data_IF_721436975660
#
_entry.id   IF_721436975660
#
_cell.length_a   1.000
_cell.length_b   1.000
_cell.length_c   1.000
_cell.angle_alpha   90.00
_cell.angle_beta   90.00
_cell.angle_gamma   90.00
#
_symmetry.space_group_name_H-M   'P 1'
#
loop_
_entity.id
_entity.type
_entity.pdbx_description
1 polymer ?
#
# COMPACT_ATOMS: atom_id res chain seq x y z
N UNK A 1 11.31 10.96 -6.93
CA UNK A 1 12.17 10.24 -6.84
C UNK A 1 11.07 9.10 -6.15
N UNK A 2 11.30 8.06 -6.66
CA UNK A 2 10.48 6.86 -6.29
C UNK A 2 11.29 6.03 -5.91
N UNK A 3 11.70 5.19 -4.62
CA UNK A 3 12.15 4.41 -4.15
C UNK A 3 12.08 2.73 -4.60
N UNK A 4 11.81 2.64 -6.19
CA UNK A 4 11.76 1.55 -6.71
C UNK A 4 13.28 0.12 -6.16
N UNK A 5 14.23 0.89 -5.93
CA UNK A 5 15.49 0.55 -5.54
C UNK A 5 15.53 -0.35 -4.26
N UNK A 6 14.83 -0.14 -3.34
CA UNK A 6 14.27 -0.80 -1.45
C UNK A 6 13.95 -2.13 -1.79
N UNK A 7 13.02 -2.73 -2.35
CA UNK A 7 12.16 -3.55 -2.57
C UNK A 7 10.94 -3.22 -1.52
N UNK A 8 10.85 -1.38 -1.77
CA UNK A 8 9.56 -1.20 -1.49
C UNK A 8 8.28 -0.58 -1.93
N UNK A 9 7.35 -1.92 -1.14
CA UNK A 9 5.77 -1.66 -2.12
C UNK A 9 4.58 -0.78 -1.81
N UNK A 10 4.02 -0.06 -2.37
CA UNK A 10 3.07 0.63 -1.74
C UNK A 10 1.64 0.14 -2.23
N UNK A 11 0.64 -0.14 -1.32
CA UNK A 11 -0.43 -0.57 -0.95
C UNK A 11 -1.47 0.03 -0.57
N UNK A 12 -3.13 -0.16 -1.81
CA UNK A 12 -3.77 0.90 -1.03
C UNK A 12 -4.86 -0.22 -0.18
N UNK A 13 -5.42 -0.10 0.66
CA UNK A 13 -5.84 -0.98 2.04
C UNK A 13 -6.79 -0.85 2.64
N UNK A 14 -7.91 -2.01 3.16
CA UNK A 14 -8.75 -1.32 3.66
C UNK A 14 -8.44 -0.07 5.18
N UNK A 15 -9.10 0.71 5.43
CA UNK A 15 -9.11 1.53 6.69
C UNK A 15 -8.98 1.15 8.05
N UNK A 16 -10.21 0.01 8.43
CA UNK A 16 -10.04 -1.31 9.51
C UNK A 16 -9.21 -1.94 8.97
N UNK A 17 -8.35 -2.21 8.08
CA UNK A 17 -6.91 -3.10 8.66
C UNK A 17 -5.77 -2.97 9.15
N UNK A 18 -5.71 -3.90 10.17
CA UNK A 18 -4.01 -3.80 10.97
C UNK A 18 -3.17 -3.89 10.54
N UNK A 19 -1.87 -3.78 10.78
CA UNK A 19 -0.57 -4.02 10.46
C UNK A 19 -0.19 -5.53 10.51
N UNK A 20 -0.77 -6.28 11.17
CA UNK A 20 -0.63 -7.87 11.33
C UNK A 20 -1.07 -8.66 9.95
N UNK A 21 -2.18 -7.76 9.90
CA UNK A 21 -3.08 -8.75 8.95
C UNK A 21 -2.56 -8.48 7.27
N UNK A 22 -2.55 -7.17 7.66
CA UNK A 22 -1.79 -6.76 5.84
C UNK A 22 -0.26 -7.43 5.93
N UNK A 23 0.40 -7.33 6.82
CA UNK A 23 1.72 -8.69 6.84
C UNK A 23 1.43 -10.15 6.38
N UNK A 24 0.41 -10.49 7.07
CA UNK A 24 0.04 -12.02 6.75
C UNK A 24 -0.26 -12.01 5.29
N UNK A 25 -1.52 -11.20 4.89
CA UNK A 25 -2.24 -11.29 3.66
C UNK A 25 -1.25 -11.11 2.46
N UNK A 26 -0.45 -10.56 2.57
CA UNK A 26 0.56 -10.16 1.32
C UNK A 26 1.90 -11.77 1.58
N UNK A 27 2.05 -12.23 2.50
CA UNK A 27 3.13 -12.93 2.50
C UNK A 27 2.46 -14.15 1.85
N UNK A 28 1.20 -14.38 2.19
CA UNK A 28 0.35 -15.40 2.18
C UNK A 28 0.22 -15.61 0.34
N UNK A 29 -0.70 -14.48 0.29
CA UNK A 29 -1.03 -14.26 -1.56
C UNK A 29 0.15 -13.97 -2.73
N UNK A 30 1.37 -13.54 -1.96
CA UNK A 30 2.38 -13.13 -3.03
C UNK A 30 3.64 -14.63 -2.57
N UNK A 31 3.26 -15.05 -1.54
CA UNK A 31 4.41 -15.78 -1.28
C UNK A 31 5.91 -15.28 -1.14
N UNK A 32 6.21 -14.51 -0.39
CA UNK A 32 7.47 -13.54 0.08
C UNK A 32 7.48 -13.20 1.47
N UNK A 33 8.73 -13.00 1.92
CA UNK A 33 8.95 -12.69 3.14
C UNK A 33 9.37 -11.19 3.15
N UNK A 34 8.10 -10.70 4.16
CA UNK A 34 7.94 -9.25 4.79
C UNK A 34 8.70 -8.75 5.78
N UNK A 35 9.83 -7.76 5.74
CA UNK A 35 10.81 -7.11 7.07
C UNK A 35 9.84 -6.41 7.78
N UNK A 36 9.16 -5.34 7.37
CA UNK A 36 8.10 -4.15 8.03
C UNK A 36 7.12 -4.21 6.59
N UNK A 37 5.99 -3.26 7.24
CA UNK A 37 5.23 -2.68 7.23
C UNK A 37 4.96 -1.34 7.75
N UNK A 38 4.46 -0.31 7.15
CA UNK A 38 4.44 0.95 7.61
C UNK A 38 3.06 1.71 7.15
N UNK A 39 2.03 1.85 7.90
CA UNK A 39 0.72 2.38 7.63
C UNK A 39 0.76 3.74 7.82
N UNK A 40 -0.11 4.47 7.10
CA UNK A 40 -0.71 5.82 7.03
C UNK A 40 -2.23 5.66 6.70
N UNK A 41 -2.89 7.15 7.45
CA UNK A 41 -4.42 7.22 7.33
C UNK A 41 -4.48 8.60 6.40
N UNK A 42 -4.58 8.27 5.83
CA UNK A 42 -5.04 9.63 4.06
C UNK A 42 -6.37 10.24 4.16
N UNK A 43 -6.27 11.09 4.15
CA UNK A 43 -7.17 12.14 4.80
C UNK A 43 -8.12 12.07 3.29
N UNK A 44 -9.54 12.37 2.94
CA UNK A 44 -10.02 12.96 1.59
C UNK A 44 -9.91 14.04 1.85
N UNK A 45 -9.39 14.04 0.21
CA UNK A 45 -9.34 15.90 -0.50
C UNK A 45 -10.29 16.14 -1.05
N UNK A 46 -10.39 17.70 -0.39
CA UNK A 46 -11.53 18.08 -0.97
C UNK A 46 -12.26 18.83 -2.23
N UNK A 47 -12.21 18.39 -2.93
CA UNK A 47 -13.07 18.67 -4.55
C UNK A 47 -13.93 18.95 -4.75
N UNK A 48 -14.38 19.75 -5.91
CA UNK A 48 -15.54 20.43 -6.36
C UNK A 48 -15.67 19.99 -7.50
N UNK A 49 -17.18 19.58 -7.88
CA UNK A 49 -17.38 19.45 -9.54
C UNK A 49 -18.30 20.51 -9.65
N UNK A 50 -18.35 21.85 -10.83
CA UNK A 50 -19.30 22.38 -10.66
C UNK A 50 -19.87 23.11 -9.35
N UNK A 51 -21.37 23.00 -9.03
CA UNK A 51 -22.27 23.31 -8.24
C UNK A 51 -21.69 22.90 -6.51
N UNK A 52 -21.43 21.18 -7.08
CA UNK A 52 -21.38 20.65 -5.35
C UNK A 52 -19.89 20.35 -5.05
N UNK A 53 -19.68 20.74 -3.98
CA UNK A 53 -18.45 20.59 -3.16
C UNK A 53 -18.52 19.08 -2.27
N UNK A 54 -17.58 18.24 -2.44
CA UNK A 54 -17.36 16.85 -1.65
C UNK A 54 -16.00 16.61 -1.05
N UNK A 55 -16.00 15.48 -0.60
CA UNK A 55 -14.71 14.82 -0.33
C UNK A 55 -14.26 13.75 -1.38
N UNK A 56 -13.50 13.61 -1.28
CA UNK A 56 -12.88 11.90 -2.14
C UNK A 56 -13.26 11.28 -0.93
N UNK A 57 -12.97 9.61 -1.13
CA UNK A 57 -12.87 8.30 -0.30
C UNK A 57 -11.12 8.30 0.42
N UNK A 58 -11.87 8.24 1.91
CA UNK A 58 -10.68 8.20 3.21
C UNK A 58 -9.71 6.64 2.54
N UNK A 59 -8.31 6.82 2.63
CA UNK A 59 -7.56 6.01 2.36
C UNK A 59 -6.67 5.51 3.02
N UNK A 60 -6.23 4.30 3.03
CA UNK A 60 -4.99 3.69 3.93
C UNK A 60 -3.98 3.22 3.35
N UNK A 61 -3.16 3.80 3.54
CA UNK A 61 -1.97 3.48 2.57
C UNK A 61 -0.82 2.59 3.48
N UNK A 62 -0.35 1.55 2.73
CA UNK A 62 0.53 0.26 3.57
C UNK A 62 1.76 0.17 2.53
N UNK A 63 2.60 1.14 3.38
CA UNK A 63 4.60 0.69 2.24
C UNK A 63 5.08 -0.38 3.21
N UNK A 64 5.41 -1.37 2.06
CA UNK A 64 5.48 -2.93 2.96
C UNK A 64 7.27 -3.15 2.70
N UNK A 65 7.94 -3.49 2.88
CA UNK A 65 9.32 -3.56 3.07
C UNK A 65 9.43 -5.33 2.77
N UNK A 66 10.13 -5.57 1.82
CA UNK A 66 10.31 -7.39 1.76
C UNK A 66 12.00 -7.18 1.93
N UNK A 67 12.05 -8.91 1.76
CA UNK A 67 13.69 -9.08 2.40
C UNK A 67 14.43 -9.01 0.95
N UNK A 68 15.45 -8.96 1.50
CA UNK A 68 16.50 -8.88 0.21
C UNK A 68 16.57 -10.09 -0.91
N UNK A 69 16.53 -11.13 -0.29
CA UNK A 69 16.28 -12.30 -0.44
C UNK A 69 14.72 -12.73 -1.27
N UNK A 70 13.54 -12.01 -0.74
CA UNK A 70 12.63 -12.10 -1.69
C UNK A 70 12.26 -12.21 -3.18
N UNK A 71 10.86 -13.10 -3.58
CA UNK A 71 10.69 -13.00 -5.28
C UNK A 71 9.98 -11.54 -4.88
N UNK A 72 10.54 -10.87 -6.32
CA UNK A 72 9.45 -9.54 -6.83
C UNK A 72 8.29 -9.60 -7.05
N UNK A 73 7.54 -8.70 -6.39
CA UNK A 73 6.06 -8.52 -6.81
C UNK A 73 5.20 -8.61 -8.60
N UNK A 74 5.75 -9.85 -9.15
CA UNK A 74 5.28 -9.15 -10.61
C UNK A 74 4.13 -8.02 -11.12
N UNK A 75 3.56 -8.11 -10.27
CA UNK A 75 2.37 -7.11 -10.17
C UNK A 75 2.73 -5.83 -10.66
N UNK A 76 4.20 -5.36 -10.25
CA UNK A 76 4.42 -3.83 -10.07
C UNK A 76 5.75 -3.78 -11.27
N UNK A 77 6.13 -4.73 -12.02
CA UNK A 77 7.03 -5.00 -12.71
C UNK A 77 6.46 -5.26 -14.18
N UNK A 78 5.55 -5.41 -14.81
CA UNK A 78 4.25 -5.51 -15.57
C UNK A 78 3.96 -4.00 -15.92
N UNK A 79 4.49 -3.14 -16.78
CA UNK A 79 4.37 -2.19 -17.98
C UNK A 79 4.47 -3.14 -19.01
#
# INVERSE_FOLDING_TARGET
MATMDDKRYTFDVDVRATKTQVKHAIEEIFDVKVVKVNIMNLKGKKKRQGRYEGYTKKRRKAIVSLSADSKEIKLFNEE
#
